data_IF_678234453589
#
_entry.id   IF_678234453589
#
_cell.length_a   1.000
_cell.length_b   1.000
_cell.length_c   1.000
_cell.angle_alpha   90.00
_cell.angle_beta   90.00
_cell.angle_gamma   90.00
#
_symmetry.space_group_name_H-M   'P 1'
#
loop_
_entity.id
_entity.type
_entity.pdbx_description
1 polymer ?
#
# COMPACT_ATOMS: atom_id res chain seq x y z
N UNK A 1 -20.28 -30.21 -16.69
CA UNK A 1 -19.00 -30.17 -17.60
C UNK A 1 -18.77 -28.72 -17.94
N UNK A 2 -17.96 -29.12 -17.84
CA UNK A 2 -17.45 -27.30 -18.03
C UNK A 2 -16.69 -27.68 -18.90
N UNK A 3 -16.93 -26.55 -20.76
CA UNK A 3 -16.87 -26.41 -21.56
C UNK A 3 -15.56 -25.99 -21.93
N UNK A 4 -14.34 -26.75 -21.59
CA UNK A 4 -12.81 -25.57 -21.73
C UNK A 4 -12.59 -25.80 -23.21
N UNK A 5 -12.80 -24.31 -23.99
CA UNK A 5 -12.46 -24.56 -25.42
C UNK A 5 -11.05 -24.90 -25.59
N UNK A 6 -10.77 -25.38 -26.86
CA UNK A 6 -9.79 -26.08 -27.06
C UNK A 6 -8.32 -25.11 -27.20
N UNK A 7 -7.43 -25.08 -26.88
CA UNK A 7 -6.28 -24.18 -27.15
C UNK A 7 -5.21 -24.36 -28.33
N UNK A 8 -5.50 -23.66 -29.23
CA UNK A 8 -4.60 -23.91 -30.50
C UNK A 8 -3.17 -23.61 -30.47
N UNK A 9 -2.68 -23.18 -28.62
CA UNK A 9 -1.38 -23.22 -28.38
C UNK A 9 -1.61 -23.15 -26.80
N UNK A 10 0.52 -23.76 -26.33
CA UNK A 10 0.29 -23.83 -25.33
C UNK A 10 -0.01 -22.09 -24.35
N UNK A 11 -0.17 -22.41 -23.18
CA UNK A 11 -0.56 -20.75 -22.44
C UNK A 11 0.97 -20.77 -22.07
N UNK A 12 0.63 -19.16 -22.15
CA UNK A 12 2.03 -18.42 -21.78
C UNK A 12 2.34 -18.30 -20.50
N UNK A 13 3.87 -18.36 -19.72
CA UNK A 13 4.16 -19.14 -18.17
C UNK A 13 4.91 -18.24 -17.64
N UNK A 14 4.21 -17.64 -17.34
CA UNK A 14 4.92 -15.91 -16.37
C UNK A 14 5.35 -16.39 -14.87
N UNK A 15 6.69 -16.16 -14.74
CA UNK A 15 7.06 -15.78 -13.16
C UNK A 15 6.80 -14.37 -12.55
N UNK A 16 6.50 -14.32 -11.59
CA UNK A 16 6.43 -13.54 -10.86
C UNK A 16 7.56 -13.51 -9.56
N UNK A 17 8.73 -12.73 -9.52
CA UNK A 17 9.59 -12.66 -8.33
C UNK A 17 9.64 -11.27 -7.18
N UNK A 18 9.12 -11.68 -6.18
CA UNK A 18 8.38 -10.35 -5.56
C UNK A 18 8.82 -10.92 -3.95
N UNK A 19 9.37 -9.51 -3.27
CA UNK A 19 9.18 -9.89 -1.97
C UNK A 19 7.88 -10.28 -0.99
N UNK A 20 7.96 -11.48 -0.68
CA UNK A 20 6.44 -11.92 -0.14
C UNK A 20 6.18 -11.37 1.49
N UNK A 21 6.85 -11.05 1.92
CA UNK A 21 6.90 -10.40 2.93
C UNK A 21 6.16 -8.97 3.46
N UNK A 22 6.55 -8.10 1.72
CA UNK A 22 5.97 -6.74 2.30
C UNK A 22 4.39 -6.41 1.77
N UNK A 23 3.56 -6.03 2.10
CA UNK A 23 2.12 -5.46 1.75
C UNK A 23 2.25 -5.12 0.07
N UNK A 24 2.88 -4.35 -0.32
CA UNK A 24 3.24 -3.91 -1.50
C UNK A 24 2.94 -5.04 -2.61
N UNK A 25 4.22 -6.23 -2.49
CA UNK A 25 4.92 -7.56 -3.11
C UNK A 25 3.38 -8.06 -2.81
N UNK A 26 2.84 -8.54 -2.00
CA UNK A 26 1.51 -9.47 -1.62
C UNK A 26 0.33 -8.52 -2.41
N UNK A 27 0.05 -7.44 -2.63
CA UNK A 27 -1.12 -7.32 -3.36
C UNK A 27 -0.55 -6.47 -5.08
N UNK A 28 0.60 -6.74 -5.07
CA UNK A 28 0.69 -6.87 -6.58
C UNK A 28 1.00 -7.81 -6.91
N UNK A 29 1.09 -8.85 -6.00
CA UNK A 29 0.91 -10.25 -6.39
C UNK A 29 -0.41 -10.75 -6.96
N UNK A 30 -1.07 -10.36 -5.72
CA UNK A 30 -2.78 -10.29 -6.22
C UNK A 30 -3.18 -9.94 -7.76
N UNK A 31 -2.85 -8.60 -7.80
CA UNK A 31 -2.94 -8.15 -9.20
C UNK A 31 -2.60 -8.95 -10.41
N UNK A 32 -1.44 -9.48 -9.82
CA UNK A 32 -0.48 -10.51 -11.01
C UNK A 32 -2.00 -11.68 -10.97
N UNK A 33 -2.28 -12.23 -10.67
CA UNK A 33 -2.79 -13.30 -10.22
C UNK A 33 -4.32 -12.97 -10.39
N UNK A 34 -4.85 -11.75 -10.70
CA UNK A 34 -6.42 -11.37 -11.56
C UNK A 34 -6.13 -11.17 -12.53
N UNK A 35 -4.78 -10.89 -13.47
CA UNK A 35 -4.69 -10.54 -14.50
C UNK A 35 -4.75 -12.26 -15.42
N UNK A 36 -4.21 -13.12 -14.33
CA UNK A 36 -4.11 -14.47 -15.10
C UNK A 36 -5.81 -15.11 -14.61
N UNK A 37 -6.56 -14.70 -13.78
CA UNK A 37 -7.39 -15.09 -13.78
C UNK A 37 -8.64 -14.88 -15.13
N UNK A 38 -8.48 -13.60 -15.54
CA UNK A 38 -9.25 -13.59 -16.62
C UNK A 38 -9.20 -13.97 -18.03
N UNK A 39 -7.88 -13.98 -18.03
CA UNK A 39 -7.06 -14.56 -19.19
C UNK A 39 -6.34 -15.76 -19.32
N UNK A 40 -7.49 -17.23 -19.95
CA UNK A 40 -7.54 -18.64 -19.49
C UNK A 40 -6.01 -18.89 -20.47
N UNK A 41 -5.48 -18.18 -21.30
CA UNK A 41 -4.09 -18.31 -22.02
C UNK A 41 -2.84 -18.19 -21.21
N UNK A 42 -2.95 -17.72 -19.85
CA UNK A 42 -1.85 -17.29 -19.41
C UNK A 42 -1.81 -18.00 -17.76
N UNK A 43 -0.38 -18.77 -17.65
CA UNK A 43 -0.19 -19.43 -16.69
C UNK A 43 1.20 -18.53 -15.57
N UNK A 44 0.90 -18.40 -14.14
CA UNK A 44 1.46 -17.67 -13.12
C UNK A 44 2.58 -18.27 -12.40
N UNK A 45 3.55 -18.71 -12.01
CA UNK A 45 4.01 -18.93 -10.47
C UNK A 45 4.46 -17.70 -9.87
N UNK A 46 4.44 -17.66 -8.59
CA UNK A 46 4.79 -16.70 -7.88
C UNK A 46 6.20 -17.45 -7.29
N UNK A 47 7.12 -16.59 -7.40
CA UNK A 47 8.43 -16.88 -6.45
C UNK A 47 8.96 -15.46 -5.47
N UNK A 48 8.63 -16.36 -4.25
CA UNK A 48 9.20 -14.96 -3.43
C UNK A 48 10.56 -14.97 -3.31
N UNK A 49 11.16 -13.92 -2.91
CA UNK A 49 12.83 -13.77 -2.48
C UNK A 49 13.24 -14.55 -0.88
N UNK A 50 14.21 -15.21 -0.81
CA UNK A 50 14.54 -16.19 0.36
C UNK A 50 13.71 -17.97 -0.07
N UNK A 51 13.28 -17.60 -1.22
CA UNK A 51 12.73 -19.17 -2.07
C UNK A 51 14.28 -20.12 -1.46
N UNK A 52 14.00 -21.23 -1.14
CA UNK A 52 15.52 -22.23 -0.95
C UNK A 52 15.90 -22.53 -2.21
N UNK A 53 17.38 -23.07 -2.52
CA UNK A 53 17.94 -22.94 -4.21
C UNK A 53 17.25 -24.73 -5.06
N UNK A 54 16.70 -24.96 -4.17
CA UNK A 54 16.12 -26.57 -4.50
C UNK A 54 14.72 -26.05 -5.51
N UNK A 55 13.72 -25.05 -5.01
CA UNK A 55 12.49 -24.61 -5.62
C UNK A 55 13.34 -24.19 -7.16
N UNK A 56 14.50 -23.74 -7.19
CA UNK A 56 15.44 -22.96 -8.95
C UNK A 56 14.85 -23.87 -10.30
N UNK A 57 15.11 -25.21 -9.32
CA UNK A 57 14.95 -26.61 -10.55
C UNK A 57 13.40 -27.08 -10.56
N UNK A 58 12.71 -26.77 -9.76
CA UNK A 58 11.06 -26.57 -10.58
C UNK A 58 11.13 -25.82 -11.43
N UNK A 59 11.55 -24.29 -11.98
CA UNK A 59 11.09 -23.38 -12.22
C UNK A 59 12.39 -23.32 -13.55
N UNK A 60 13.10 -23.87 -13.78
CA UNK A 60 14.27 -24.57 -14.86
C UNK A 60 12.87 -25.82 -15.62
N UNK A 61 12.41 -26.95 -14.70
CA UNK A 61 11.50 -27.23 -15.11
C UNK A 61 10.33 -27.32 -15.88
N UNK A 62 10.14 -26.09 -15.05
CA UNK A 62 8.39 -25.46 -15.63
C UNK A 62 8.57 -24.15 -16.75
N UNK A 63 9.99 -23.98 -16.90
CA UNK A 63 10.19 -23.33 -18.66
C UNK A 63 9.07 -22.00 -18.36
N UNK A 64 9.48 -20.64 -17.76
CA UNK A 64 8.67 -19.30 -18.04
C UNK A 64 9.19 -18.95 -19.03
N UNK A 65 8.06 -18.38 -20.03
CA UNK A 65 8.39 -17.62 -21.03
C UNK A 65 9.18 -16.46 -20.76
N UNK A 66 8.31 -15.81 -19.54
CA UNK A 66 8.78 -14.30 -19.17
C UNK A 66 8.65 -14.13 -17.40
N UNK A 67 9.29 -13.11 -17.21
CA UNK A 67 9.01 -13.01 -15.75
C UNK A 67 9.02 -11.68 -15.34
N UNK A 68 8.29 -11.46 -14.23
CA UNK A 68 8.63 -9.99 -13.27
C UNK A 68 8.93 -9.71 -11.86
N UNK A 69 10.25 -8.55 -12.09
CA UNK A 69 11.09 -8.61 -11.09
C UNK A 69 10.65 -7.59 -10.43
N UNK A 70 11.15 -7.31 -8.78
CA UNK A 70 11.16 -6.82 -7.88
C UNK A 70 11.94 -5.90 -7.00
N UNK A 71 13.24 -6.96 -7.89
CA UNK A 71 14.57 -6.11 -7.24
C UNK A 71 15.60 -6.76 -8.62
N UNK A 72 16.31 -5.82 -8.67
CA UNK A 72 17.05 -6.03 -9.96
C UNK A 72 18.56 -6.17 -9.63
N UNK A 73 19.05 -6.76 -8.38
CA UNK A 73 20.33 -6.85 -8.17
C UNK A 73 20.99 -8.30 -8.84
N UNK A 74 22.27 -8.01 -8.83
CA UNK A 74 23.21 -8.67 -10.13
C UNK A 74 23.03 -10.14 -9.70
N UNK A 75 22.68 -11.08 -8.09
CA UNK A 75 22.41 -11.89 -8.29
C UNK A 75 20.87 -12.73 -8.34
N UNK A 76 20.09 -11.75 -8.51
CA UNK A 76 18.75 -11.80 -9.12
C UNK A 76 18.55 -11.81 -10.65
N UNK A 77 19.77 -11.24 -10.72
CA UNK A 77 19.82 -11.22 -12.85
C UNK A 77 20.43 -12.64 -13.14
N UNK A 78 21.48 -12.72 -12.54
CA UNK A 78 22.27 -14.38 -12.55
C UNK A 78 21.16 -15.06 -12.53
N UNK A 79 20.20 -15.17 -11.74
CA UNK A 79 19.37 -16.29 -11.40
C UNK A 79 18.38 -16.46 -12.75
N UNK A 80 17.80 -15.47 -13.23
CA UNK A 80 17.34 -15.28 -14.30
C UNK A 80 17.59 -15.61 -15.82
N UNK A 81 19.10 -15.32 -15.46
CA UNK A 81 19.54 -15.62 -17.20
C UNK A 81 19.72 -17.19 -17.08
N UNK A 82 19.76 -18.24 -16.41
CA UNK A 82 19.56 -19.47 -16.59
C UNK A 82 18.07 -20.10 -16.83
N UNK A 83 17.27 -19.04 -16.72
CA UNK A 83 15.71 -19.53 -16.42
C UNK A 83 15.60 -19.48 -18.12
N UNK A 84 15.79 -18.92 -19.26
CA UNK A 84 15.72 -18.94 -20.84
C UNK A 84 14.44 -17.97 -20.97
N UNK A 85 14.03 -17.04 -20.14
CA UNK A 85 13.20 -16.43 -20.12
C UNK A 85 13.43 -14.99 -21.69
N UNK A 86 12.22 -14.91 -21.92
CA UNK A 86 12.14 -13.79 -23.56
C UNK A 86 12.05 -12.59 -22.77
N UNK A 87 11.43 -12.45 -22.08
CA UNK A 87 11.09 -11.16 -21.52
C UNK A 87 11.03 -10.80 -20.25
N UNK A 88 11.20 -9.84 -19.47
CA UNK A 88 11.51 -9.04 -17.96
C UNK A 88 10.52 -8.07 -17.65
N UNK A 89 9.76 -7.93 -17.15
CA UNK A 89 9.19 -6.79 -16.47
C UNK A 89 9.53 -6.08 -14.55
N UNK A 90 10.32 -5.15 -15.25
CA UNK A 90 10.78 -4.45 -13.71
C UNK A 90 9.70 -3.55 -12.99
N UNK A 91 9.37 -3.74 -11.53
CA UNK A 91 9.36 -3.03 -10.82
C UNK A 91 9.59 -2.29 -9.89
N UNK A 92 9.19 -1.25 -9.70
CA UNK A 92 10.22 0.07 -8.92
C UNK A 92 11.86 -0.12 -8.94
N UNK A 93 11.95 -0.86 -10.02
CA UNK A 93 13.46 -0.77 -10.11
C UNK A 93 14.35 -0.47 -11.75
N UNK A 94 15.21 -0.09 -11.95
CA UNK A 94 15.97 0.22 -13.23
C UNK A 94 16.39 -1.18 -13.53
N UNK A 95 16.15 -1.27 -15.01
CA UNK A 95 16.61 -2.96 -15.73
C UNK A 95 17.70 -2.81 -15.93
N UNK A 96 18.60 -3.77 -15.17
CA UNK A 96 19.93 -4.23 -15.64
C UNK A 96 19.98 -5.18 -16.39
N UNK A 97 19.72 -4.92 -17.76
CA UNK A 97 19.26 -6.18 -18.79
C UNK A 97 20.01 -6.34 -19.67
N UNK A 98 20.14 -8.03 -20.04
CA UNK A 98 20.93 -8.62 -21.04
C UNK A 98 20.82 -7.96 -22.29
N UNK A 99 21.81 -7.96 -23.30
CA UNK A 99 21.03 -7.14 -24.82
C UNK A 99 20.27 -7.72 -25.70
N UNK A 100 20.27 -8.95 -25.68
CA UNK A 100 19.06 -9.78 -25.79
C UNK A 100 17.82 -9.93 -25.41
N UNK A 101 17.41 -9.61 -24.32
CA UNK A 101 15.95 -9.89 -23.74
C UNK A 101 14.91 -8.54 -23.50
N UNK A 102 14.21 -9.03 -23.63
CA UNK A 102 12.83 -7.88 -24.11
C UNK A 102 12.31 -7.85 -22.98
N UNK A 103 12.07 -6.10 -22.32
CA UNK A 103 12.10 -5.40 -21.64
C UNK A 103 10.72 -4.31 -21.33
N UNK A 104 9.97 -4.32 -20.03
CA UNK A 104 9.62 -3.20 -19.94
C UNK A 104 9.72 -2.65 -18.33
N UNK A 105 9.05 -1.59 -18.03
CA UNK A 105 9.26 -0.92 -16.28
C UNK A 105 7.70 -1.11 -15.83
N UNK A 106 7.40 -0.80 -14.33
CA UNK A 106 6.06 -0.28 -14.27
C UNK A 106 6.83 0.35 -12.54
N UNK A 107 6.19 1.42 -12.56
CA UNK A 107 6.63 2.16 -11.43
C UNK A 107 5.82 3.05 -10.41
N UNK A 108 5.26 3.08 -9.38
CA UNK A 108 4.94 3.98 -8.63
C UNK A 108 4.78 5.11 -9.27
N UNK A 109 3.76 6.03 -9.11
CA UNK A 109 3.72 7.21 -9.02
C UNK A 109 3.98 8.39 -8.19
N UNK A 110 5.31 8.18 -7.79
CA UNK A 110 6.07 9.17 -6.50
C UNK A 110 5.49 10.87 -6.59
N UNK A 111 4.97 10.92 -7.74
CA UNK A 111 4.58 12.26 -7.50
C UNK A 111 3.06 12.06 -7.04
N UNK A 112 2.18 11.69 -7.60
CA UNK A 112 1.36 11.27 -6.67
C UNK A 112 0.87 11.10 -5.28
N UNK A 113 2.32 10.32 -4.81
CA UNK A 113 2.30 9.63 -3.54
C UNK A 113 2.41 11.15 -2.55
N UNK A 114 3.49 11.71 -2.91
CA UNK A 114 4.11 13.44 -2.58
C UNK A 114 2.83 14.37 -2.00
N UNK A 115 2.10 14.40 -3.24
CA UNK A 115 1.03 15.13 -3.27
C UNK A 115 -0.36 14.91 -2.52
N UNK A 116 -0.90 13.50 -2.68
CA UNK A 116 -1.44 12.79 -1.50
C UNK A 116 -0.98 13.09 0.04
N UNK A 117 0.43 12.93 0.25
CA UNK A 117 0.75 13.26 1.83
C UNK A 117 0.70 15.23 2.05
N UNK A 118 1.21 15.70 1.01
CA UNK A 118 1.10 17.19 1.04
C UNK A 118 -0.09 17.77 1.11
N UNK A 119 -1.31 16.99 0.71
CA UNK A 119 -2.93 17.70 1.06
C UNK A 119 -3.02 17.51 1.94
N UNK A 120 -2.63 16.42 2.81
CA UNK A 120 -3.26 16.33 4.61
C UNK A 120 -2.81 17.14 5.32
N UNK A 121 -1.48 17.42 4.81
CA UNK A 121 -0.80 18.34 5.62
C UNK A 121 -1.18 19.92 5.41
N UNK A 122 -1.36 20.61 4.33
CA UNK A 122 -2.08 21.43 3.52
C UNK A 122 -3.45 21.68 4.23
N UNK A 123 -4.40 20.31 4.78
CA UNK A 123 -5.80 20.41 4.84
C UNK A 123 -5.79 20.59 6.79
N UNK A 124 -4.37 20.59 7.19
CA UNK A 124 -4.26 20.65 8.77
C UNK A 124 -3.59 22.32 8.82
N UNK A 125 -3.66 23.25 7.69
CA UNK A 125 -2.69 24.44 7.29
C UNK A 125 -1.16 24.44 8.39
N UNK A 126 -0.09 23.45 8.40
CA UNK A 126 0.75 23.35 8.45
C UNK A 126 1.48 23.87 7.36
N UNK A 127 2.15 24.84 8.55
CA UNK A 127 3.82 25.82 7.26
C UNK A 127 4.34 25.46 6.93
N UNK A 128 4.96 24.48 7.70
CA UNK A 128 6.21 24.24 7.89
C UNK A 128 6.23 22.17 7.19
N UNK A 129 7.27 22.10 6.41
CA UNK A 129 7.49 20.61 5.70
C UNK A 129 8.51 19.93 6.03
N UNK A 130 8.85 18.95 5.95
CA UNK A 130 9.78 17.55 6.04
C UNK A 130 9.98 16.64 5.53
N UNK A 131 10.69 16.18 5.10
CA UNK A 131 11.41 14.64 4.36
C UNK A 131 12.42 14.29 4.84
N UNK A 132 12.00 12.47 5.12
CA UNK A 132 12.72 11.65 5.30
C UNK A 132 13.11 10.88 4.62
N UNK A 133 13.91 10.33 4.02
CA UNK A 133 14.11 9.40 2.48
C UNK A 133 14.85 8.08 3.12
N UNK A 134 14.54 7.13 2.36
CA UNK A 134 15.31 5.91 2.74
C UNK A 134 16.91 5.92 3.12
N UNK A 135 17.45 5.02 3.61
CA UNK A 135 18.82 5.07 3.94
C UNK A 135 19.84 4.93 2.73
N UNK A 136 18.91 4.28 1.80
CA UNK A 136 20.06 3.76 0.59
C UNK A 136 20.26 4.35 -0.17
N UNK A 137 19.04 5.46 -0.09
CA UNK A 137 18.98 6.69 -1.05
C UNK A 137 18.07 6.47 -2.48
N UNK A 138 17.28 5.21 -2.25
CA UNK A 138 16.78 4.46 -3.49
C UNK A 138 15.87 5.88 -4.61
N UNK A 139 16.42 5.65 -5.59
CA UNK A 139 15.61 6.74 -6.58
C UNK A 139 13.97 6.93 -6.48
N UNK A 140 13.50 5.67 -6.42
CA UNK A 140 11.97 5.77 -5.75
C UNK A 140 11.46 7.53 -4.80
N UNK A 141 12.71 6.77 -3.47
CA UNK A 141 12.90 8.09 -2.60
C UNK A 141 12.95 8.62 -2.64
N UNK A 142 14.41 9.84 -3.31
CA UNK A 142 14.90 10.84 -4.08
C UNK A 142 13.36 11.20 -5.01
N UNK A 143 12.57 10.56 -6.22
CA UNK A 143 11.91 11.09 -6.63
C UNK A 143 10.13 11.42 -5.85
N UNK A 144 10.34 11.05 -4.60
CA UNK A 144 8.90 11.43 -3.25
C UNK A 144 9.66 12.89 -2.99
N UNK A 145 10.66 13.09 -2.88
CA UNK A 145 11.28 13.99 -1.51
C UNK A 145 11.27 14.91 -2.78
N UNK A 146 12.01 14.95 -3.73
CA UNK A 146 11.31 15.64 -4.88
C UNK A 146 10.61 16.21 -5.15
N UNK A 147 9.91 15.48 -5.41
CA UNK A 147 8.40 16.07 -5.70
C UNK A 147 7.16 16.79 -4.43
N UNK A 148 8.11 16.48 -3.63
CA UNK A 148 6.94 17.05 -1.85
C UNK A 148 7.45 18.51 -1.78
N UNK A 149 8.97 18.43 -2.24
CA UNK A 149 9.96 19.95 -1.74
C UNK A 149 9.38 20.42 -2.91
N UNK A 150 8.56 20.55 -4.22
CA UNK A 150 8.35 21.39 -5.15
C UNK A 150 6.90 21.63 -4.21
N UNK A 151 5.80 21.09 -3.85
CA UNK A 151 4.89 20.83 -3.58
C UNK A 151 5.27 22.20 -2.45
N UNK A 152 5.69 21.86 -0.92
CA UNK A 152 6.01 22.62 -0.28
C UNK A 152 6.47 24.25 -0.81
N UNK A 153 6.90 23.93 -1.69
CA UNK A 153 7.94 25.63 -2.09
C UNK A 153 6.55 26.25 -3.21
N UNK A 154 5.41 25.47 -3.98
CA UNK A 154 3.96 26.23 -4.55
C UNK A 154 3.47 26.14 -3.29
N UNK A 155 3.46 26.18 -2.32
CA UNK A 155 2.73 26.26 -1.17
C UNK A 155 2.61 27.26 -0.46
N UNK A 156 3.84 27.85 -0.54
CA UNK A 156 5.03 29.15 0.82
C UNK A 156 5.07 28.41 1.77
N UNK A 157 5.48 27.18 2.18
CA UNK A 157 5.89 26.15 2.88
C UNK A 157 7.44 26.13 3.09
N UNK A 158 7.82 25.99 4.45
CA UNK A 158 9.28 26.13 4.45
C UNK A 158 9.01 24.20 4.42
N UNK A 159 10.60 23.96 4.08
CA UNK A 159 11.40 22.84 3.49
C UNK A 159 12.51 22.67 4.35
N UNK A 160 12.38 21.57 5.04
CA UNK A 160 13.38 20.37 5.76
C UNK A 160 13.66 18.80 5.27
N UNK A 161 14.78 18.57 5.08
CA UNK A 161 15.51 17.11 4.50
C UNK A 161 16.00 16.46 5.19
N UNK A 162 15.95 15.03 6.07
CA UNK A 162 16.92 15.13 6.54
C UNK A 162 17.93 14.12 5.45
N UNK A 163 19.19 14.48 5.83
CA UNK A 163 20.45 13.70 4.99
C UNK A 163 20.51 12.73 6.32
N UNK A 164 20.53 11.45 5.87
CA UNK A 164 21.44 10.32 6.09
C UNK A 164 23.08 10.64 6.25
N UNK A 165 23.88 10.40 7.54
CA UNK A 165 25.10 10.48 7.49
C UNK A 165 25.57 9.04 6.38
N UNK A 166 26.55 9.49 5.67
CA UNK A 166 27.26 8.66 4.92
C UNK A 166 27.44 7.31 5.20
N UNK A 167 27.64 7.24 6.43
CA UNK A 167 27.85 5.96 7.22
C UNK A 167 26.38 5.54 8.09
N UNK A 168 25.51 6.01 7.11
CA UNK A 168 24.37 4.84 8.09
C UNK A 168 23.76 3.48 7.98
N UNK A 169 24.06 3.25 6.93
CA UNK A 169 24.15 1.97 6.22
C UNK A 169 24.98 0.94 7.10
N UNK A 170 26.03 1.63 7.48
CA UNK A 170 27.33 0.64 8.43
C UNK A 170 26.90 1.35 10.07
N UNK A 171 26.45 2.08 10.56
CA UNK A 171 26.12 2.97 11.60
C UNK A 171 24.94 3.50 12.09
N UNK A 172 23.64 2.22 12.49
CA UNK A 172 22.41 2.50 12.62
C UNK A 172 22.26 3.45 14.08
N UNK A 173 23.14 3.39 15.33
CA UNK A 173 22.51 3.55 16.00
C UNK A 173 23.17 5.29 15.61
N UNK A 174 23.95 5.65 15.06
CA UNK A 174 24.26 7.21 14.58
C UNK A 174 23.87 7.79 13.46
N UNK A 175 23.24 7.15 12.96
CA UNK A 175 21.63 7.62 12.04
C UNK A 175 20.56 7.90 12.70
N UNK A 176 20.28 7.16 14.12
CA UNK A 176 19.53 7.04 14.37
C UNK A 176 19.07 8.33 15.63
N UNK A 177 20.81 8.39 16.28
CA UNK A 177 20.58 10.01 17.20
C UNK A 177 20.36 11.22 15.70
N UNK A 178 21.36 10.95 14.98
CA UNK A 178 21.07 12.36 14.07
C UNK A 178 19.53 12.51 13.68
N UNK A 179 18.46 11.81 13.70
CA UNK A 179 17.09 11.87 13.23
C UNK A 179 16.38 12.65 14.67
N UNK A 180 17.43 11.95 15.82
CA UNK A 180 16.65 12.77 16.76
C UNK A 180 16.90 14.04 16.79
N UNK A 181 18.26 14.17 17.22
CA UNK A 181 18.30 16.05 16.76
C UNK A 181 18.09 16.68 15.70
N UNK A 182 17.83 15.69 14.88
CA UNK A 182 16.80 16.93 13.51
C UNK A 182 15.64 17.16 13.64
N UNK A 183 14.53 15.81 14.24
CA UNK A 183 13.34 16.19 15.00
C UNK A 183 12.91 17.19 15.78
N UNK A 184 14.11 17.12 16.97
CA UNK A 184 13.75 18.17 17.81
C UNK A 184 14.19 19.50 17.33
N UNK A 185 14.86 20.15 16.13
CA UNK A 185 15.45 21.24 15.63
C UNK A 185 14.26 21.53 14.33
N UNK A 186 13.56 20.70 14.13
CA UNK A 186 12.56 21.09 12.65
C UNK A 186 11.58 22.46 13.59
N UNK A 187 11.01 23.43 12.72
CA UNK A 187 10.52 24.65 13.16
C UNK A 187 8.59 23.60 13.67
N UNK A 188 8.44 23.83 14.44
CA UNK A 188 7.00 23.31 14.94
C UNK A 188 5.85 24.45 14.65
N UNK A 189 4.63 24.11 14.02
CA UNK A 189 4.37 22.87 13.69
C UNK A 189 4.40 22.55 12.54
N UNK A 190 5.16 21.22 12.15
CA UNK A 190 5.92 20.33 11.13
C UNK A 190 4.73 19.19 10.76
N UNK A 191 4.66 18.87 9.54
CA UNK A 191 4.17 17.91 8.80
C UNK A 191 5.43 17.13 7.55
N UNK A 192 6.31 15.82 8.54
CA UNK A 192 7.32 15.14 8.25
C UNK A 192 6.52 13.78 7.41
N UNK A 193 6.87 13.91 5.91
CA UNK A 193 6.68 12.98 5.10
C UNK A 193 8.00 12.16 5.03
N UNK A 194 7.54 10.46 5.51
CA UNK A 194 8.45 9.42 5.15
C UNK A 194 8.44 9.07 3.38
N UNK A 195 9.20 8.70 3.63
CA UNK A 195 9.52 7.91 2.21
C UNK A 195 8.89 6.28 2.18
N UNK A 196 8.64 5.73 3.18
CA UNK A 196 7.93 4.44 3.25
C UNK A 196 7.58 4.62 5.07
N UNK A 197 6.66 3.33 5.27
CA UNK A 197 6.48 2.99 6.95
C UNK A 197 7.32 2.83 7.73
N UNK A 198 8.28 2.13 6.94
CA UNK A 198 9.45 2.06 8.05
C UNK A 198 10.33 2.86 8.81
N UNK A 199 10.52 4.04 7.55
CA UNK A 199 11.17 5.29 7.88
C UNK A 199 10.31 5.88 8.39
N UNK A 200 8.90 6.18 8.33
CA UNK A 200 8.07 6.73 9.33
C UNK A 200 7.72 6.02 10.76
N UNK A 201 7.97 5.46 10.95
CA UNK A 201 8.41 4.45 12.20
C UNK A 201 9.49 4.94 12.53
N UNK A 202 10.81 5.37 12.21
CA UNK A 202 12.07 5.48 13.06
C UNK A 202 11.75 7.19 13.67
N UNK A 203 11.25 7.93 12.24
CA UNK A 203 10.64 9.43 12.75
C UNK A 203 9.83 9.02 13.97
N UNK A 204 8.70 8.37 14.11
CA UNK A 204 7.87 8.32 15.21
C UNK A 204 8.82 8.07 16.69
N UNK A 205 9.78 7.21 16.50
CA UNK A 205 10.46 7.11 17.64
C UNK A 205 11.37 7.82 17.55
N UNK A 206 12.26 8.60 16.99
CA UNK A 206 12.85 9.88 16.81
C UNK A 206 12.49 10.96 17.71
N UNK A 207 11.01 11.28 17.50
CA UNK A 207 10.48 12.13 17.95
C UNK A 207 9.74 12.04 19.19
N UNK A 208 9.74 10.27 19.81
CA UNK A 208 9.57 10.33 21.11
C UNK A 208 10.84 10.07 21.62
N UNK A 209 11.69 10.54 21.33
CA UNK A 209 13.31 10.00 22.14
C UNK A 209 13.72 12.05 22.63
N UNK A 210 13.22 12.47 21.11
CA UNK A 210 13.35 14.07 21.13
C UNK A 210 12.37 14.67 22.22
N UNK A 211 11.19 14.27 22.79
CA UNK A 211 9.95 14.61 23.22
C UNK A 211 8.94 15.55 22.78
N UNK A 212 9.45 15.19 21.52
CA UNK A 212 8.40 15.82 20.03
C UNK A 212 6.73 15.55 20.31
N UNK A 213 5.79 16.05 20.19
CA UNK A 213 4.57 15.41 20.57
C UNK A 213 3.93 15.18 19.21
N UNK A 214 3.63 13.99 19.19
CA UNK A 214 2.79 13.72 17.68
C UNK A 214 1.41 13.61 18.10
N UNK A 215 0.39 14.10 17.56
CA UNK A 215 0.50 15.24 16.22
C UNK A 215 0.80 16.70 16.47
N UNK A 216 0.81 16.88 18.05
CA UNK A 216 0.47 18.46 18.48
C UNK A 216 1.67 19.21 17.65
N UNK A 217 2.65 18.52 18.12
CA UNK A 217 3.93 19.74 17.58
C UNK A 217 4.22 19.15 16.14
N UNK A 218 4.61 17.84 15.75
CA UNK A 218 4.98 17.48 13.74
C UNK A 218 3.63 16.81 13.90
N UNK A 219 3.18 15.98 12.79
CA UNK A 219 2.56 15.13 11.55
C UNK A 219 3.25 14.92 11.28
N UNK A 220 3.16 12.90 11.13
CA UNK A 220 4.01 12.34 10.89
C UNK A 220 3.07 11.13 9.56
N UNK A 221 3.20 11.06 8.25
CA UNK A 221 2.70 10.61 7.40
C UNK A 221 3.72 9.84 6.51
N UNK A 222 3.57 8.30 6.41
CA UNK A 222 4.57 7.18 5.80
C UNK A 222 3.77 7.05 4.31
N UNK A 223 4.28 5.75 3.82
CA UNK A 223 3.63 5.36 2.58
C UNK A 223 3.55 3.58 2.34
N UNK A 224 2.63 3.11 2.08
CA UNK A 224 2.85 1.63 1.93
C UNK A 224 1.30 0.88 2.54
N UNK A 225 1.00 1.58 3.54
CA UNK A 225 0.23 1.24 4.68
C UNK A 225 0.35 -0.21 5.30
N UNK A 226 1.10 -0.73 5.37
CA UNK A 226 1.82 -1.45 6.11
C UNK A 226 0.89 -1.90 7.44
N UNK A 227 -0.21 -2.55 7.16
CA UNK A 227 -0.64 -2.35 8.54
C UNK A 227 0.10 -3.14 9.82
N UNK A 228 1.29 -3.85 9.93
CA UNK A 228 2.25 -4.47 11.14
C UNK A 228 3.10 -3.49 11.67
N UNK A 229 3.53 -2.05 10.73
CA UNK A 229 4.05 -1.00 11.25
C UNK A 229 2.91 -0.42 11.48
N UNK A 230 2.40 0.28 10.74
CA UNK A 230 0.94 1.59 11.07
C UNK A 230 0.43 1.35 12.21
N UNK A 231 -0.06 -0.03 12.74
CA UNK A 231 -0.99 -0.40 14.23
C UNK A 231 -0.15 -0.27 15.26
N UNK A 232 1.46 -0.65 14.94
CA UNK A 232 2.15 -1.38 16.19
C UNK A 232 2.38 0.32 16.63
N UNK A 233 2.56 1.26 15.87
CA UNK A 233 3.73 2.76 16.14
C UNK A 233 2.33 3.35 17.39
N UNK A 234 3.14 4.10 17.77
CA UNK A 234 2.69 5.21 19.02
C UNK A 234 2.90 6.31 18.91
N UNK A 235 2.11 7.25 18.53
CA UNK A 235 0.85 7.52 18.01
C UNK A 235 0.75 6.28 16.56
N UNK A 236 -0.83 5.76 16.16
CA UNK A 236 -0.67 4.99 15.46
C UNK A 236 -0.88 5.65 13.98
N UNK A 237 0.12 5.17 12.82
CA UNK A 237 1.05 5.58 11.51
C UNK A 237 -0.13 6.00 10.47
N UNK A 238 -0.60 7.13 10.20
CA UNK A 238 -0.87 7.74 8.80
C UNK A 238 -0.04 7.05 7.50
N UNK A 239 -0.35 6.49 6.79
CA UNK A 239 -0.07 6.21 5.43
C UNK A 239 -0.66 6.51 4.36
N UNK A 240 0.12 6.50 3.05
CA UNK A 240 -0.29 6.66 1.99
C UNK A 240 -0.05 5.50 1.43
N UNK A 241 -1.87 5.10 0.17
CA UNK A 241 -1.73 4.13 -0.28
C UNK A 241 -1.68 3.96 -1.38
N UNK A 242 -0.47 3.48 -2.24
CA UNK A 242 -0.10 3.05 -3.77
C UNK A 242 -1.45 1.90 -3.94
N UNK A 243 -1.65 2.31 -5.07
CA UNK A 243 -2.33 0.93 -6.10
C UNK A 243 -1.49 -0.04 -6.90
N UNK A 244 -1.01 -0.61 -5.76
CA UNK A 244 -0.06 -2.06 -5.65
C UNK A 244 -0.64 -3.18 -6.39
N UNK A 245 -2.15 -3.33 -6.28
CA UNK A 245 -2.71 -3.98 -7.12
C UNK A 245 -2.88 -4.05 -8.84
N UNK A 246 -3.33 -2.86 -8.94
CA UNK A 246 -3.20 -2.30 -10.31
C UNK A 246 -1.87 -1.81 -11.02
N UNK A 247 -1.02 -1.42 -10.05
CA UNK A 247 0.55 -2.07 -10.70
C UNK A 247 1.17 -3.17 -10.95
N UNK A 248 0.36 -4.82 -9.95
CA UNK A 248 0.40 -5.85 -10.77
C UNK A 248 0.11 -6.34 -11.51
N UNK A 249 -1.22 -6.09 -11.94
CA UNK A 249 -2.15 -6.20 -13.26
C UNK A 249 -1.57 -5.50 -14.33
N UNK A 250 -0.33 -4.48 -14.76
CA UNK A 250 -0.13 -3.26 -15.41
C UNK A 250 1.07 -4.54 -16.02
N UNK A 251 2.42 -4.94 -14.93
CA UNK A 251 2.94 -5.43 -14.91
C UNK A 251 2.90 -6.88 -15.71
N UNK A 252 2.15 -7.61 -15.20
CA UNK A 252 1.29 -8.83 -16.47
C UNK A 252 0.98 -8.53 -17.53
N UNK A 253 0.19 -7.57 -17.86
CA UNK A 253 -0.37 -7.06 -18.85
C UNK A 253 1.02 -6.58 -20.15
N UNK A 254 1.64 -6.22 -19.61
CA UNK A 254 2.92 -5.33 -20.22
C UNK A 254 4.01 -6.62 -20.46
N UNK A 255 4.34 -7.70 -19.18
CA UNK A 255 4.83 -8.63 -19.80
C UNK A 255 4.31 -9.82 -21.33
N UNK A 256 2.87 -10.13 -20.94
CA UNK A 256 2.17 -10.27 -22.15
C UNK A 256 2.34 -9.72 -23.72
N UNK A 257 1.93 -8.60 -23.12
CA UNK A 257 2.64 -7.29 -24.88
C UNK A 257 3.99 -7.89 -24.81
N UNK A 258 5.17 -7.87 -24.59
CA UNK A 258 6.35 -8.05 -24.81
C UNK A 258 6.39 -8.96 -25.51
N UNK A 259 5.71 -10.37 -24.69
CA UNK A 259 5.67 -11.94 -25.00
C UNK A 259 5.22 -12.34 -26.66
N UNK A 260 3.63 -11.79 -27.01
CA UNK A 260 2.98 -11.52 -28.13
C UNK A 260 3.39 -10.89 -29.15
N UNK A 261 3.99 -9.60 -28.75
CA UNK A 261 4.43 -8.49 -29.60
C UNK A 261 6.22 -8.52 -30.45
N UNK A 262 6.12 -7.68 -31.28
CA UNK A 262 7.55 -7.27 -31.77
C UNK A 262 8.55 -6.77 -30.98
N UNK A 263 8.21 -5.39 -30.34
CA UNK A 263 9.08 -4.82 -29.57
C UNK A 263 9.71 -5.00 -28.87
N UNK A 264 10.97 -4.86 -28.51
CA UNK A 264 12.23 -5.05 -27.64
C UNK A 264 11.79 -4.31 -26.21
N UNK A 265 11.26 -3.34 -26.25
CA UNK A 265 11.31 -2.33 -25.12
C UNK A 265 10.04 -1.98 -25.36
N UNK A 266 9.15 -1.76 -24.12
CA UNK A 266 7.87 -1.40 -24.00
C UNK A 266 8.22 0.13 -22.84
N UNK A 267 7.20 1.43 -23.19
CA UNK A 267 7.77 2.51 -22.54
C UNK A 267 7.11 2.43 -20.81
N UNK A 268 7.68 2.85 -19.96
CA UNK A 268 7.43 2.91 -18.85
C UNK A 268 6.12 3.05 -18.46
N UNK A 269 5.74 2.43 -17.35
CA UNK A 269 4.40 2.45 -17.22
C UNK A 269 4.04 3.02 -15.96
N UNK A 270 3.12 3.81 -15.32
CA UNK A 270 2.66 3.62 -13.52
C UNK A 270 1.17 3.71 -13.44
N UNK A 271 1.62 3.67 -11.91
CA UNK A 271 0.10 3.01 -11.05
C UNK A 271 0.31 4.19 -10.06
N UNK A 272 -0.57 4.64 -9.86
CA UNK A 272 -1.80 5.76 -9.21
C UNK A 272 -1.84 5.18 -7.04
N UNK A 273 -2.39 6.34 -6.71
CA UNK A 273 -2.43 6.23 -5.65
C UNK A 273 -4.00 5.59 -5.22
N UNK A 274 -4.68 4.83 -4.30
CA UNK A 274 -5.55 4.98 -3.60
C UNK A 274 -6.14 5.98 -3.09
N UNK A 275 -5.69 6.48 -1.99
CA UNK A 275 -5.90 7.34 -1.00
C UNK A 275 -4.65 7.72 0.08
N UNK A 276 -5.32 7.93 1.18
CA UNK A 276 -4.48 8.09 2.53
C UNK A 276 -5.11 7.65 3.29
N UNK A 277 -4.91 6.96 4.36
CA UNK A 277 -5.56 5.83 5.70
C UNK A 277 -4.99 7.17 6.75
N UNK A 278 -5.76 8.02 7.22
CA UNK A 278 -5.03 8.58 8.32
C UNK A 278 -5.76 7.99 9.64
N UNK A 279 -4.64 8.40 10.71
CA UNK A 279 -4.43 7.61 12.13
C UNK A 279 -4.45 8.33 12.89
N UNK A 280 -3.47 8.08 13.86
CA UNK A 280 -3.28 9.36 14.76
C UNK A 280 -2.10 10.15 14.88
N UNK A 281 -1.14 9.42 14.13
CA UNK A 281 0.04 10.74 13.49
C UNK A 281 -0.26 12.42 12.97
N UNK A 282 -1.77 11.95 12.32
CA UNK A 282 -2.01 12.90 11.67
C UNK A 282 -3.44 13.47 12.51
N UNK A 283 -3.73 12.94 12.99
CA UNK A 283 -5.84 13.58 13.68
C UNK A 283 -5.76 14.95 14.00
N UNK A 284 -6.62 15.45 14.08
CA UNK A 284 -6.87 16.46 14.60
C UNK A 284 -6.76 16.68 16.03
N UNK A 285 -5.91 17.70 16.70
CA UNK A 285 -5.53 17.16 18.17
C UNK A 285 -6.43 18.19 19.50
N UNK A 286 -7.50 18.67 18.49
CA UNK A 286 -8.70 19.95 19.19
C UNK A 286 -9.94 18.69 19.92
N UNK A 287 -9.59 18.50 21.03
CA UNK A 287 -10.68 18.28 21.64
C UNK A 287 -11.31 16.94 21.04
N UNK A 288 -12.14 16.96 20.04
CA UNK A 288 -13.44 16.63 19.76
C UNK A 288 -12.85 16.08 18.57
N UNK A 289 -11.89 16.40 17.49
CA UNK A 289 -11.10 15.84 16.52
C UNK A 289 -10.32 14.25 16.98
N UNK A 290 -9.83 14.46 18.15
CA UNK A 290 -8.87 13.23 18.70
C UNK A 290 -9.92 12.07 18.77
N UNK A 291 -11.06 12.45 20.08
CA UNK A 291 -12.29 11.32 20.24
C UNK A 291 -12.60 10.86 18.46
N UNK A 292 -12.99 11.45 17.78
CA UNK A 292 -13.74 10.94 17.01
C UNK A 292 -12.68 10.03 15.88
N UNK A 293 -11.14 11.14 15.91
CA UNK A 293 -10.03 9.94 15.67
C UNK A 293 -9.90 8.52 16.25
N UNK A 294 -9.45 8.32 17.43
CA UNK A 294 -9.90 7.25 17.95
C UNK A 294 -10.96 6.03 18.10
N UNK A 295 -11.93 6.83 17.62
CA UNK A 295 -13.31 6.05 16.93
C UNK A 295 -12.93 5.58 15.87
N UNK A 296 -12.38 6.25 14.82
CA UNK A 296 -12.51 5.71 13.52
C UNK A 296 -11.58 4.61 13.25
N UNK A 297 -10.26 4.96 13.91
CA UNK A 297 -9.11 3.73 14.55
C UNK A 297 -10.08 2.53 14.74
N UNK A 298 -10.21 2.29 15.63
CA UNK A 298 -10.99 1.53 16.64
C UNK A 298 -12.04 0.74 15.21
N UNK A 299 -13.00 1.52 14.99
CA UNK A 299 -14.30 0.53 13.69
C UNK A 299 -12.93 -0.06 12.52
N UNK A 300 -12.00 0.87 12.19
CA UNK A 300 -11.07 0.00 10.66
C UNK A 300 -10.51 -1.21 11.46
N UNK A 301 -10.17 -1.32 12.97
CA UNK A 301 -9.41 -2.22 13.45
C UNK A 301 -10.51 -3.45 13.23
N UNK A 302 -11.42 -2.92 14.13
CA UNK A 302 -12.40 -3.96 14.54
C UNK A 302 -13.66 -4.19 14.07
N UNK A 303 -14.12 -3.73 12.66
CA UNK A 303 -15.07 -3.35 12.10
C UNK A 303 -15.91 -4.88 11.76
N UNK A 304 -14.70 -5.54 11.19
CA UNK A 304 -14.90 -7.39 11.18
C UNK A 304 -15.23 -8.39 12.19
N UNK A 305 -15.06 -7.71 12.99
CA UNK A 305 -15.18 -8.70 14.41
C UNK A 305 -17.00 -8.76 14.47
N UNK A 306 -17.20 -9.89 14.81
CA UNK A 306 -19.20 -10.12 15.10
C UNK A 306 -19.47 -9.47 16.06
N UNK A 307 -18.56 -8.88 16.76
CA UNK A 307 -19.22 -8.49 18.68
C UNK A 307 -19.12 -7.04 18.59
N UNK A 308 -18.80 -6.22 17.61
CA UNK A 308 -18.34 -5.15 18.49
C UNK A 308 -19.75 -4.19 18.44
N UNK A 309 -19.61 -3.33 19.70
CA UNK A 309 -21.08 -2.80 19.64
C UNK A 309 -20.43 -1.18 19.66
N UNK A 310 -21.40 -0.15 19.64
CA UNK A 310 -21.22 1.48 19.62
C UNK A 310 -20.71 1.81 20.84
N UNK A 311 -21.02 0.88 21.74
CA UNK A 311 -20.84 1.31 23.18
C UNK A 311 -18.87 0.94 22.98
N UNK A 312 -18.61 -0.09 22.53
CA UNK A 312 -16.92 -0.27 22.52
C UNK A 312 -16.57 0.72 21.43
N UNK A 313 -17.09 1.05 20.55
CA UNK A 313 -16.14 2.06 20.14
C UNK A 313 -16.57 3.51 21.11
N UNK A 314 -17.10 3.78 21.73
CA UNK A 314 -17.61 4.81 22.85
C UNK A 314 -16.00 4.71 24.07
N UNK A 315 -16.02 3.34 24.44
CA UNK A 315 -14.93 3.12 25.42
C UNK A 315 -13.50 3.29 24.51
N UNK A 316 -13.26 2.88 23.51
CA UNK A 316 -11.99 3.11 22.98
C UNK A 316 -11.64 3.94 22.37
N UNK A 317 -12.72 5.41 22.09
CA UNK A 317 -12.57 6.72 22.56
C UNK A 317 -12.02 8.22 23.59
N UNK A 318 -12.38 6.85 24.41
CA UNK A 318 -11.92 7.45 25.73
C UNK A 318 -13.02 8.65 25.98
N UNK A 319 -14.42 8.50 25.47
CA UNK A 319 -15.70 9.18 25.87
C UNK A 319 -17.30 8.42 25.99
N UNK A 320 -18.21 9.01 26.43
CA UNK A 320 -19.32 8.80 26.89
C UNK A 320 -20.22 8.43 25.48
N UNK A 321 -20.98 7.58 24.88
CA UNK A 321 -21.55 7.33 23.92
C UNK A 321 -22.38 8.17 23.64
N UNK A 322 -23.35 9.23 24.33
CA UNK A 322 -23.61 10.21 23.87
C UNK A 322 -23.10 11.25 23.22
N UNK A 323 -21.58 11.67 23.86
CA UNK A 323 -20.69 12.64 23.79
C UNK A 323 -20.01 12.07 22.33
N UNK A 324 -19.74 11.07 22.01
CA UNK A 324 -19.18 10.27 21.09
C UNK A 324 -19.94 10.36 19.81
N UNK A 325 -21.63 9.78 19.86
CA UNK A 325 -22.47 10.05 18.38
C UNK A 325 -22.34 11.41 18.46
N UNK A 326 -22.71 12.06 18.97
CA UNK A 326 -23.12 13.95 18.39
C UNK A 326 -21.46 14.43 18.09
N UNK A 327 -20.32 13.98 17.94
CA UNK A 327 -19.46 15.09 17.38
C UNK A 327 -19.08 13.77 16.47
N UNK A 328 -19.33 12.48 16.40
CA UNK A 328 -18.62 11.73 15.22
C UNK A 328 -19.19 12.24 13.85
N UNK A 329 -20.88 12.16 14.11
CA UNK A 329 -22.02 12.64 13.20
C UNK A 329 -21.36 14.75 13.10
N UNK A 330 -20.70 15.03 13.71
CA UNK A 330 -20.63 16.33 13.34
C UNK A 330 -19.02 16.24 12.12
N UNK A 331 -18.59 15.94 12.87
CA UNK A 331 -17.07 15.72 12.33
C UNK A 331 -17.06 14.77 10.89
N UNK A 332 -17.83 13.75 10.92
CA UNK A 332 -17.51 12.81 9.84
C UNK A 332 -18.70 12.55 9.05
N UNK A 333 -19.88 13.67 9.04
CA UNK A 333 -21.06 13.56 8.39
C UNK A 333 -22.52 12.12 8.51
N UNK A 334 -21.52 11.35 9.32
CA UNK A 334 -21.98 10.08 9.12
C UNK A 334 -22.38 9.31 10.52
N UNK A 335 -23.24 8.55 11.03
CA UNK A 335 -23.53 7.97 12.37
C UNK A 335 -22.25 6.73 12.55
N UNK A 336 -22.22 6.47 13.99
CA UNK A 336 -20.89 5.44 14.47
C UNK A 336 -21.30 4.03 13.90
N UNK A 337 -22.89 4.10 13.31
CA UNK A 337 -23.23 2.58 12.85
C UNK A 337 -23.10 2.36 11.16
N UNK A 338 -23.11 4.33 10.72
CA UNK A 338 -22.75 3.93 9.33
C UNK A 338 -21.21 3.96 9.38
N UNK A 339 -20.25 4.21 9.81
CA UNK A 339 -19.10 3.86 9.67
C UNK A 339 -18.77 2.81 10.00
N UNK A 340 -19.28 1.54 10.93
CA UNK A 340 -19.35 0.26 10.82
C UNK A 340 -19.31 -0.50 10.11
N UNK A 341 -20.79 -0.06 9.13
CA UNK A 341 -21.52 -0.90 7.99
C UNK A 341 -20.65 -0.43 6.63
N UNK A 342 -19.59 0.41 6.36
CA UNK A 342 -19.00 1.29 5.62
C UNK A 342 -17.83 0.08 5.36
N UNK A 343 -16.94 0.09 6.75
CA UNK A 343 -15.91 -0.47 6.54
C UNK A 343 -16.46 -2.07 6.78
N UNK A 344 -16.92 -2.77 7.22
CA UNK A 344 -18.02 -4.17 6.93
C UNK A 344 -17.81 -4.23 5.48
N UNK A 345 -18.48 -3.33 4.50
CA UNK A 345 -19.05 -3.26 2.86
C UNK A 345 -17.71 -3.32 2.44
N UNK A 346 -16.66 -2.35 2.88
CA UNK A 346 -15.70 -2.43 1.78
C UNK A 346 -15.00 -4.03 1.95
N UNK A 347 -14.66 -4.45 3.20
CA UNK A 347 -14.38 -5.95 3.65
C UNK A 347 -15.02 -6.92 2.43
N UNK A 348 -16.56 -6.66 2.44
CA UNK A 348 -17.10 -7.29 1.32
C UNK A 348 -16.84 -7.22 -0.29
N UNK A 349 -16.44 -6.08 -0.67
CA UNK A 349 -16.04 -5.29 -1.66
C UNK A 349 -14.71 -6.14 -2.02
N UNK A 350 -13.86 -6.12 -1.20
CA UNK A 350 -12.33 -6.62 -1.52
C UNK A 350 -12.79 -8.17 -1.42
N UNK A 351 -13.42 -8.90 -0.40
CA UNK A 351 -13.27 -10.75 -0.52
C UNK A 351 -14.04 -10.65 -2.16
N UNK A 352 -15.09 -9.79 -2.32
CA UNK A 352 -16.06 -10.15 -4.02
C UNK A 352 -14.94 -10.27 -4.99
N UNK A 353 -14.17 -9.30 -4.95
CA UNK A 353 -13.35 -8.84 -6.41
C UNK A 353 -11.77 -9.87 -6.02
N UNK A 354 -11.06 -9.92 -5.13
CA UNK A 354 -9.99 -10.78 -4.96
C UNK A 354 -10.04 -11.65 -4.62
N UNK A 355 -11.12 -12.68 -4.29
CA UNK A 355 -10.99 -13.76 -3.60
C UNK A 355 -12.40 -14.75 -4.50
N UNK A 356 -12.00 -16.33 -4.46
CA UNK A 356 -13.28 -16.92 -5.23
C UNK A 356 -13.50 -17.55 -3.84
N UNK A 357 -13.64 -16.71 -2.76
CA UNK A 357 -14.34 -16.97 -1.69
C UNK A 357 -16.05 -17.28 -1.23
N UNK A 358 -16.55 -18.33 -1.77
CA UNK A 358 -17.87 -18.49 -1.62
C UNK A 358 -19.23 -17.27 -0.99
N UNK A 359 -19.74 -16.38 -1.74
CA UNK A 359 -20.77 -15.56 -1.36
C UNK A 359 -21.35 -15.68 -0.05
N UNK A 360 -21.65 -17.22 0.47
CA UNK A 360 -22.24 -17.63 1.59
C UNK A 360 -21.76 -17.04 3.00
N UNK A 361 -20.40 -17.03 2.42
CA UNK A 361 -18.80 -17.26 3.74
C UNK A 361 -18.66 -15.68 3.77
N UNK A 362 -19.14 -14.71 3.08
CA UNK A 362 -18.09 -13.36 2.83
C UNK A 362 -19.19 -12.59 3.80
N UNK A 363 -19.94 -12.87 4.90
CA UNK A 363 -20.76 -12.01 5.26
C UNK A 363 -20.15 -12.17 6.56
N UNK A 364 -19.81 -14.02 7.42
CA UNK A 364 -19.25 -14.05 8.41
C UNK A 364 -18.06 -13.81 8.50
N UNK A 365 -17.05 -13.47 7.07
CA UNK A 365 -15.38 -12.72 7.00
C UNK A 365 -15.76 -11.53 7.11
N UNK A 366 -16.38 -10.85 7.08
CA UNK A 366 -16.85 -9.24 6.62
C UNK A 366 -17.45 -8.73 8.01
N UNK A 367 -17.88 -9.81 9.34
CA UNK A 367 -18.81 -9.05 10.42
C UNK A 367 -20.03 -8.87 10.11
N UNK A 368 -20.69 -9.20 9.20
CA UNK A 368 -21.78 -9.39 9.23
C UNK A 368 -22.81 -10.82 9.89
N UNK A 369 -23.68 -10.98 10.76
CA UNK A 369 -24.13 -12.18 11.71
C UNK A 369 -25.25 -12.52 11.17
N UNK A 370 -25.51 -12.22 9.98
CA UNK A 370 -27.13 -12.05 8.67
C UNK A 370 -26.62 -11.85 7.32
N UNK A 371 -26.55 -12.90 6.69
CA UNK A 371 -26.46 -12.80 5.08
C UNK A 371 -27.60 -12.14 4.66
N UNK A 372 -29.01 -11.99 5.01
CA UNK A 372 -30.04 -11.84 4.41
C UNK A 372 -30.24 -10.26 4.69
N UNK A 373 -29.29 -9.86 6.03
CA UNK A 373 -29.53 -8.33 6.02
C UNK A 373 -28.07 -7.66 5.22
N UNK A 374 -27.01 -8.22 5.31
CA UNK A 374 -26.02 -8.26 4.15
C UNK A 374 -26.31 -7.77 2.64
N UNK A 375 -27.53 -9.12 1.96
CA UNK A 375 -27.94 -8.76 0.79
C UNK A 375 -28.66 -7.81 0.45
N UNK A 376 -29.35 -7.28 1.66
CA UNK A 376 -30.33 -5.84 1.61
C UNK A 376 -29.57 -4.92 1.53
N UNK A 377 -28.63 -4.83 2.09
CA UNK A 377 -27.52 -3.49 2.26
C UNK A 377 -26.82 -3.50 1.20
N UNK A 378 -26.05 -4.22 0.72
CA UNK A 378 -25.27 -4.52 -0.72
C UNK A 378 -26.09 -4.14 -1.38
N UNK A 379 -27.15 -4.44 -1.99
CA UNK A 379 -27.49 -4.61 -3.33
C UNK A 379 -28.72 -2.61 -2.46
N UNK A 380 -28.81 -2.06 -1.78
CA UNK A 380 -28.85 -0.96 -1.52
C UNK A 380 -27.73 -0.12 -1.65
N UNK A 381 -26.86 -0.35 -1.26
CA UNK A 381 -25.42 0.32 -1.75
C UNK A 381 -25.00 0.57 -3.05
N UNK A 382 -25.05 -0.85 -3.61
CA UNK A 382 -24.56 -0.83 -5.08
C UNK A 382 -25.01 -0.64 -6.10
N UNK A 383 -26.62 -0.93 -5.80
CA UNK A 383 -27.22 -1.18 -6.83
C UNK A 383 -27.55 -2.60 -7.51
N UNK A 384 -26.76 -3.47 -7.25
CA UNK A 384 -26.55 -4.60 -7.48
C UNK A 384 -26.12 -6.01 -6.35
N UNK A 385 -26.45 -7.23 -6.86
CA UNK A 385 -26.38 -8.40 -6.60
C UNK A 385 -24.69 -8.75 -5.90
N UNK A 386 -24.53 -8.72 -4.47
CA UNK A 386 -22.92 -9.71 -4.76
C UNK A 386 -22.31 -10.58 -5.72
N UNK A 387 -23.25 -11.61 -6.57
CA UNK A 387 -22.94 -12.09 -7.97
C UNK A 387 -22.40 -11.34 -8.75
N UNK A 388 -23.34 -10.70 -8.91
CA UNK A 388 -23.34 -9.54 -10.31
C UNK A 388 -22.23 -8.67 -10.24
N UNK A 389 -21.40 -8.20 -8.75
CA UNK A 389 -20.47 -7.15 -8.30
C UNK A 389 -19.42 -7.99 -8.43
N UNK A 390 -19.09 -9.37 -8.34
CA UNK A 390 -17.88 -10.02 -8.32
C UNK A 390 -17.70 -10.42 -10.55
N UNK A 391 -19.17 -10.35 -10.63
CA UNK A 391 -18.70 -10.68 -12.12
C UNK A 391 -18.22 -9.63 -13.07
N UNK A 392 -18.32 -8.29 -11.83
CA UNK A 392 -18.03 -7.29 -13.43
C UNK A 392 -16.68 -6.57 -12.90
N UNK A 393 -15.84 -7.40 -11.46
CA UNK A 393 -14.62 -6.74 -11.22
C UNK A 393 -13.94 -7.50 -11.15
#
# INVERSE_FOLDING_TARGET
MVYYPQMTSRPLRLLAHLYAMQKASREMSGGILHYAAIHPDVRVQLYGIGTPRHRREEFRVWKPDGIILGAADEATLRAVEGLGCRAAVFVNTEPAVPAAMRYGSVYCDNIAVADAAARVFSGKHLGNFAFVGTRTCDAWSVERGSAFRRLAAASGCSFSEFKSPPTASANLRRELAALVDWVGALPKPCGIFAACDARAKDVLDACAAAQVLIPEQAMVIGVDDEEFICRQTLPTLSSVVPDFSRGGYIAAEMLVELLTGNRRRLPRRTFGVQGVVERMSTSDTRGTGRMVSRAQEFIRTYATSSDISVEDVAKASGSSLRLLQKNFKAVTGSTICDAIQTARLSKVCKLLSETLTPIGQIGELSGFGNNAYLKKLFHRRFGCTMRNYRANH
#
